data_IF_277117586021
#
_entry.id   IF_277117586021
#
_cell.length_a   1.000
_cell.length_b   1.000
_cell.length_c   1.000
_cell.angle_alpha   90.00
_cell.angle_beta   90.00
_cell.angle_gamma   90.00
#
_symmetry.space_group_name_H-M   'P 1'
#
loop_
_entity.id
_entity.type
_entity.pdbx_description
1 polymer ?
#
# COMPACT_ATOMS: atom_id res chain seq x y z
N UNK A 1 -4.18 0.31 29.74
CA UNK A 1 -4.71 -0.70 29.10
C UNK A 1 -3.88 0.05 27.71
N UNK A 2 -3.03 0.09 27.36
CA UNK A 2 -2.05 1.14 26.38
C UNK A 2 -3.06 0.67 24.92
N UNK A 3 -3.77 1.79 24.40
CA UNK A 3 -4.35 1.91 23.00
C UNK A 3 -3.47 1.14 22.04
N UNK A 4 -4.05 -0.06 21.39
CA UNK A 4 -2.85 -0.31 20.15
C UNK A 4 -3.18 0.67 19.16
N UNK A 5 -1.77 0.74 18.63
CA UNK A 5 -1.31 1.92 17.55
C UNK A 5 -2.39 1.48 16.38
N UNK A 6 -2.42 2.49 15.84
CA UNK A 6 -3.54 2.70 14.11
C UNK A 6 -2.71 2.99 13.12
N UNK A 7 -2.86 2.55 12.20
CA UNK A 7 -2.39 2.67 10.73
C UNK A 7 -3.69 2.35 9.90
N UNK A 8 -3.38 3.50 8.88
CA UNK A 8 -4.57 3.72 7.62
C UNK A 8 -3.89 3.50 6.81
N UNK A 9 -4.82 2.70 5.85
CA UNK A 9 -4.39 2.69 4.20
C UNK A 9 -5.35 3.43 3.83
N UNK A 10 -5.33 4.24 2.71
CA UNK A 10 -6.20 5.36 1.92
C UNK A 10 -5.63 5.00 0.31
N UNK A 11 -6.69 4.72 -0.08
CA UNK A 11 -7.08 4.53 -1.67
C UNK A 11 -8.07 3.96 -2.09
N UNK A 12 -7.37 3.20 -3.39
CA UNK A 12 -8.03 2.27 -4.21
C UNK A 12 -8.80 1.45 -3.68
N UNK A 13 -10.16 0.79 -3.40
CA UNK A 13 -11.18 0.05 -2.99
C UNK A 13 -11.59 -0.63 -4.13
N UNK A 14 -11.75 -2.19 -4.36
CA UNK A 14 -12.23 -2.64 -5.94
C UNK A 14 -11.99 -3.92 -5.65
N UNK A 15 -12.80 -4.42 -7.18
CA UNK A 15 -12.90 -5.75 -7.76
C UNK A 15 -12.14 -6.12 -8.54
N UNK A 16 -11.03 -6.69 -8.35
CA UNK A 16 -10.46 -7.23 -9.65
C UNK A 16 -11.05 -8.51 -10.43
N UNK A 17 -11.95 -8.26 -11.77
CA UNK A 17 -12.70 -9.42 -12.63
C UNK A 17 -11.61 -10.26 -13.28
N UNK A 18 -11.87 -11.07 -12.98
CA UNK A 18 -10.81 -12.45 -13.72
C UNK A 18 -11.97 -13.88 -14.23
N UNK A 19 -11.49 -14.26 -15.49
CA UNK A 19 -12.16 -15.04 -15.87
C UNK A 19 -12.74 -15.91 -15.06
N UNK A 20 -12.59 -16.65 -13.84
CA UNK A 20 -12.46 -17.60 -12.96
C UNK A 20 -13.58 -16.47 -11.46
N UNK A 21 -14.13 -15.56 -11.60
CA UNK A 21 -14.91 -15.02 -11.02
C UNK A 21 -13.96 -13.34 -10.38
N UNK A 22 -14.50 -12.68 -9.04
CA UNK A 22 -13.63 -11.87 -8.68
C UNK A 22 -13.50 -11.44 -7.51
N UNK A 23 -12.31 -11.12 -7.12
CA UNK A 23 -11.71 -11.01 -5.96
C UNK A 23 -12.15 -9.34 -5.44
N UNK A 24 -11.99 -9.56 -4.41
CA UNK A 24 -11.62 -8.10 -3.24
C UNK A 24 -10.07 -7.58 -3.64
N UNK A 25 -9.98 -6.46 -3.81
CA UNK A 25 -8.67 -5.80 -3.62
C UNK A 25 -8.80 -4.36 -3.30
N UNK A 26 -7.16 -3.94 -3.49
CA UNK A 26 -6.78 -2.58 -3.66
C UNK A 26 -5.69 -2.34 -1.91
N UNK A 27 -4.60 -2.25 -2.62
CA UNK A 27 -3.40 -2.13 -2.16
C UNK A 27 -3.42 -1.28 -0.63
N UNK A 28 -4.12 -0.37 0.05
CA UNK A 28 -4.44 0.35 0.79
C UNK A 28 -5.34 -0.31 1.52
N UNK A 29 -6.02 -1.28 1.48
CA UNK A 29 -6.87 -2.45 1.90
C UNK A 29 -5.91 -3.61 2.11
N UNK A 30 -5.32 -3.67 1.40
CA UNK A 30 -4.38 -5.26 1.77
C UNK A 30 -3.14 -4.64 3.14
N UNK A 31 -2.80 -3.14 2.03
CA UNK A 31 -1.51 -2.78 3.66
C UNK A 31 -2.49 -2.99 5.22
N UNK A 32 -3.53 -2.29 5.22
CA UNK A 32 -4.21 -2.11 6.64
C UNK A 32 -4.58 -3.75 7.41
N UNK A 33 -5.06 -4.25 6.35
CA UNK A 33 -5.16 -5.60 6.42
C UNK A 33 -4.10 -6.35 7.42
N UNK A 34 -2.65 -6.42 7.00
CA UNK A 34 -1.39 -7.03 6.95
C UNK A 34 -0.90 -6.03 8.19
N UNK A 35 -1.05 -5.24 8.25
CA UNK A 35 -0.45 -4.30 9.43
C UNK A 35 -1.22 -4.78 10.35
N UNK A 36 -2.25 -5.08 10.63
CA UNK A 36 -3.72 -5.65 11.57
C UNK A 36 -3.01 -6.61 12.14
N UNK A 37 -2.56 -7.68 11.42
CA UNK A 37 -2.13 -8.87 11.84
C UNK A 37 -0.85 -8.76 12.49
N UNK A 38 -0.32 -7.71 13.00
CA UNK A 38 0.80 -7.38 13.98
C UNK A 38 1.02 -6.51 15.05
N UNK A 39 0.03 -6.43 15.38
CA UNK A 39 -0.34 -6.28 17.23
C UNK A 39 -1.19 -4.64 16.87
N UNK A 40 -1.44 -4.01 15.54
CA UNK A 40 -1.93 -2.70 15.64
C UNK A 40 -3.13 -2.64 15.09
N UNK A 41 -3.91 -1.38 15.21
CA UNK A 41 -5.32 -1.65 14.99
C UNK A 41 -5.38 -0.52 13.50
N UNK A 42 -5.76 -1.86 12.24
CA UNK A 42 -5.85 -1.31 10.90
C UNK A 42 -7.08 -0.83 9.98
N UNK A 43 -7.07 -0.05 9.14
CA UNK A 43 -8.08 1.11 8.91
C UNK A 43 -8.05 1.13 7.26
N UNK A 44 -8.65 0.82 6.69
CA UNK A 44 -8.99 1.02 5.72
C UNK A 44 -9.97 2.12 4.68
N UNK A 45 -9.33 3.41 4.53
CA UNK A 45 -10.42 4.77 3.81
C UNK A 45 -10.02 4.51 2.74
N UNK A 46 -11.72 4.54 2.23
CA UNK A 46 -12.09 4.58 0.85
C UNK A 46 -13.38 5.11 0.24
N UNK A 47 -14.54 5.00 -1.13
CA UNK A 47 -15.32 5.25 -1.26
C UNK A 47 -15.64 4.11 -2.16
N UNK A 48 -17.17 3.74 -2.23
CA UNK A 48 -17.51 2.53 -2.99
C UNK A 48 -19.21 3.30 -3.59
N UNK A 49 -19.08 2.65 -4.91
CA UNK A 49 -20.76 2.60 -5.31
C UNK A 49 -21.77 2.91 -4.51
N UNK A 50 -23.28 3.33 -4.64
CA UNK A 50 -24.43 2.68 -4.12
C UNK A 50 -24.84 1.93 -4.78
N UNK A 51 -23.93 0.79 -5.23
CA UNK A 51 -24.28 -0.64 -6.08
C UNK A 51 -24.09 -1.63 -5.67
N UNK A 52 -24.44 -2.47 -5.84
CA UNK A 52 -24.20 -4.21 -5.03
C UNK A 52 -22.94 -4.66 -5.37
N UNK A 53 -22.36 -4.14 -5.89
CA UNK A 53 -20.72 -4.23 -5.88
C UNK A 53 -20.25 -3.69 -5.25
N UNK A 54 -20.62 -2.54 -4.07
CA UNK A 54 -20.08 -1.88 -2.69
C UNK A 54 -20.22 -2.65 -1.93
N UNK A 55 -21.73 -3.03 -1.55
CA UNK A 55 -22.13 -3.45 -0.70
C UNK A 55 -21.87 -5.19 -0.69
N UNK A 56 -21.22 -5.34 -1.56
CA UNK A 56 -20.69 -7.04 -1.39
C UNK A 56 -19.35 -6.72 -0.82
N UNK A 57 -18.58 -5.68 -1.53
CA UNK A 57 -17.13 -5.55 -1.36
C UNK A 57 -16.92 -4.91 -0.13
N UNK A 58 -17.81 -4.19 0.57
CA UNK A 58 -17.96 -4.07 2.36
C UNK A 58 -18.15 -5.16 3.19
N UNK A 59 -19.24 -6.05 2.83
CA UNK A 59 -19.78 -7.14 3.25
C UNK A 59 -18.49 -8.59 3.32
N UNK A 60 -17.67 -8.73 1.94
CA UNK A 60 -16.60 -9.27 1.87
C UNK A 60 -15.37 -8.94 2.76
N UNK A 61 -15.01 -7.71 3.01
CA UNK A 61 -14.01 -6.81 4.26
C UNK A 61 -14.52 -7.19 5.26
N UNK A 62 -15.75 -7.25 5.63
CA UNK A 62 -16.49 -7.43 6.88
C UNK A 62 -15.87 -8.30 7.58
N UNK A 63 -15.91 -9.34 6.78
CA UNK A 63 -15.93 -10.92 6.84
C UNK A 63 -14.54 -11.27 7.20
N UNK A 64 -13.44 -10.36 7.07
CA UNK A 64 -12.05 -10.55 7.31
C UNK A 64 -11.85 -10.09 8.25
N UNK A 65 -12.55 -9.71 8.74
CA UNK A 65 -12.67 -8.51 10.39
C UNK A 65 -11.74 -7.36 10.13
N UNK A 66 -11.29 -6.52 8.55
CA UNK A 66 -10.94 -5.55 8.40
C UNK A 66 -11.67 -4.38 8.51
N UNK A 67 -11.25 -3.05 9.39
CA UNK A 67 -11.91 -1.96 9.89
C UNK A 67 -11.73 -1.14 8.40
N UNK A 68 -13.58 -0.91 8.36
CA UNK A 68 -13.13 0.22 7.32
C UNK A 68 -13.86 1.40 7.54
N UNK A 69 -13.55 2.85 7.37
CA UNK A 69 -14.09 4.67 7.02
C UNK A 69 -14.12 4.18 5.59
N UNK A 70 -15.39 3.96 4.99
CA UNK A 70 -15.71 3.99 3.45
C UNK A 70 -17.43 4.84 3.22
N UNK A 71 -16.99 5.87 2.36
CA UNK A 71 -17.44 6.63 1.99
C UNK A 71 -18.68 5.83 0.74
N UNK A 72 -19.46 6.20 0.56
CA UNK A 72 -20.62 5.87 0.17
C UNK A 72 -21.34 7.18 -1.01
N UNK A 73 -20.87 6.58 -2.62
CA UNK A 73 -21.05 7.72 -3.78
C UNK A 73 -21.73 7.50 -4.80
N UNK A 74 -21.84 8.94 -5.26
CA UNK A 74 -22.72 8.36 -6.81
C UNK A 74 -21.89 7.95 -7.56
N UNK A 75 -21.12 6.89 -7.86
CA UNK A 75 -20.38 6.75 -8.62
C UNK A 75 -20.17 5.08 -8.68
N UNK A 76 -19.88 4.16 -10.02
CA UNK A 76 -19.89 2.98 -9.76
C UNK A 76 -18.63 2.31 -8.78
N UNK A 77 -18.34 1.33 -8.48
CA UNK A 77 -17.64 0.43 -7.29
C UNK A 77 -16.85 0.79 -7.90
N UNK A 78 -15.36 0.64 -7.71
CA UNK A 78 -14.17 0.29 -8.66
C UNK A 78 -13.70 -1.25 -8.91
N UNK A 79 -13.92 -1.09 -10.38
CA UNK A 79 -13.28 -2.43 -10.93
C UNK A 79 -11.84 -2.35 -11.87
N UNK A 80 -11.08 -3.47 -11.75
CA UNK A 80 -10.00 -3.79 -12.80
C UNK A 80 -10.51 -5.10 -13.11
N UNK A 81 -10.44 -5.00 -14.78
CA UNK A 81 -10.45 -6.39 -15.96
C UNK A 81 -9.30 -7.00 -15.82
N UNK A 82 -9.09 -8.38 -15.85
CA UNK A 82 -8.50 -8.94 -15.87
C UNK A 82 -8.54 -10.15 -16.98
N UNK A 83 -7.80 -9.09 -18.03
CA UNK A 83 -7.93 -10.49 -19.71
C UNK A 83 -6.45 -11.45 -19.70
N UNK A 84 -6.49 -12.39 -20.46
CA UNK A 84 -5.72 -13.00 -20.42
C UNK A 84 -4.95 -12.31 -22.66
N UNK A 85 -3.98 -11.92 -22.90
CA UNK A 85 -3.55 -12.21 -23.46
C UNK A 85 -2.49 -12.77 -24.28
N UNK A 86 -2.73 -13.61 -25.40
CA UNK A 86 -1.33 -14.40 -25.72
C UNK A 86 -0.78 -15.09 -24.29
N UNK A 87 -1.71 -15.65 -23.13
CA UNK A 87 -1.31 -15.85 -22.18
C UNK A 87 -0.43 -14.98 -21.38
N UNK A 88 -0.65 -13.85 -21.25
CA UNK A 88 -0.10 -12.12 -20.59
C UNK A 88 -0.99 -11.49 -20.09
N UNK A 89 -0.94 -11.48 -18.38
CA UNK A 89 -2.48 -10.90 -17.70
C UNK A 89 -2.41 -9.49 -18.25
N UNK A 90 -3.51 -9.08 -19.15
CA UNK A 90 -3.28 -7.35 -19.60
C UNK A 90 -4.60 -7.17 -18.22
N UNK A 91 -4.56 -5.87 -17.86
CA UNK A 91 -5.06 -5.06 -16.68
C UNK A 91 -5.69 -3.80 -17.48
N UNK A 92 -7.30 -4.14 -17.19
CA UNK A 92 -7.90 -2.54 -17.77
C UNK A 92 -8.70 -2.00 -16.27
N UNK A 93 -7.83 -0.89 -15.85
CA UNK A 93 -8.26 -0.13 -14.88
C UNK A 93 -8.99 0.92 -15.36
N UNK A 94 -10.52 1.15 -14.54
CA UNK A 94 -11.57 1.61 -14.96
C UNK A 94 -11.60 2.91 -14.09
N UNK A 95 -11.93 4.07 -15.11
CA UNK A 95 -11.77 5.50 -14.26
C UNK A 95 -13.23 5.68 -13.95
N UNK A 96 -13.43 7.37 -13.47
CA UNK A 96 -14.46 7.79 -13.23
C UNK A 96 -15.33 6.92 -12.17
N UNK A 97 -14.57 6.11 -11.38
CA UNK A 97 -14.85 5.04 -10.34
C UNK A 97 -15.18 5.56 -8.66
N UNK A 98 -15.72 4.97 -7.47
CA UNK A 98 -15.85 5.75 -6.47
C UNK A 98 -14.38 6.18 -5.67
N UNK A 99 -13.51 5.41 -5.87
CA UNK A 99 -12.23 5.80 -5.37
C UNK A 99 -11.78 6.98 -5.93
N UNK A 100 -11.97 7.17 -6.86
CA UNK A 100 -11.42 8.44 -7.61
C UNK A 100 -12.38 9.61 -6.89
N UNK A 101 -13.24 9.51 -6.17
CA UNK A 101 -14.43 10.57 -5.13
C UNK A 101 -14.22 10.52 -3.60
N UNK A 102 -13.34 10.53 -2.97
CA UNK A 102 -12.77 9.89 -1.73
C UNK A 102 -13.53 11.03 -0.97
N UNK A 103 -14.71 11.31 -0.16
CA UNK A 103 -14.70 12.90 0.60
C UNK A 103 -13.68 12.92 1.46
N UNK A 104 -13.98 14.18 2.03
CA UNK A 104 -13.22 14.45 2.92
C UNK A 104 -14.13 15.13 4.00
N UNK A 105 -13.55 13.82 5.67
CA UNK A 105 -15.07 14.16 6.23
C UNK A 105 -14.10 14.41 7.75
N UNK A 106 -14.69 14.65 8.37
CA UNK A 106 -13.94 14.77 9.70
C UNK A 106 -14.16 13.73 10.59
N UNK A 107 -14.51 12.69 10.80
CA UNK A 107 -14.43 11.58 11.09
C UNK A 107 -13.33 11.04 10.57
N UNK A 108 -12.72 11.15 9.29
CA UNK A 108 -11.43 10.59 8.70
C UNK A 108 -10.00 11.37 9.07
N UNK A 109 -10.32 12.85 9.34
CA UNK A 109 -9.36 13.70 10.34
C UNK A 109 -8.78 13.36 11.57
N UNK A 110 -10.85 12.95 12.15
CA UNK A 110 -10.15 12.39 13.65
C UNK A 110 -9.69 11.23 13.67
N UNK A 111 -9.97 10.29 12.63
CA UNK A 111 -8.72 8.93 12.58
C UNK A 111 -7.67 9.31 12.49
N UNK A 112 -7.03 10.04 11.33
CA UNK A 112 -5.52 10.63 10.99
C UNK A 112 -5.03 11.10 12.40
N UNK A 113 -5.44 12.04 13.15
CA UNK A 113 -4.97 12.65 14.19
C UNK A 113 -4.51 11.62 15.09
N UNK A 114 -4.95 10.56 15.19
CA UNK A 114 -4.61 9.38 15.96
C UNK A 114 -3.76 8.77 15.76
N UNK A 115 -3.23 8.55 14.31
CA UNK A 115 -2.88 7.39 13.38
C UNK A 115 -1.35 7.29 13.63
N UNK A 116 -0.47 6.25 14.31
CA UNK A 116 1.21 5.93 13.69
C UNK A 116 1.33 6.41 12.71
N UNK A 117 0.85 5.67 11.53
CA UNK A 117 0.80 5.56 10.05
C UNK A 117 -0.09 5.70 9.46
N UNK A 118 0.34 6.26 8.51
CA UNK A 118 -0.63 6.57 6.42
C UNK A 118 -0.04 5.77 6.05
N UNK A 119 -0.85 4.85 4.98
CA UNK A 119 0.04 4.57 3.72
C UNK A 119 -1.06 5.16 2.50
N UNK A 120 -0.53 5.55 1.49
CA UNK A 120 -0.95 5.91 0.43
C UNK A 120 -0.45 6.05 -0.94
N UNK A 121 -0.96 5.68 -1.86
CA UNK A 121 -0.48 5.31 -3.58
C UNK A 121 -0.45 6.61 -4.44
N UNK A 122 -0.07 6.07 -5.98
CA UNK A 122 -0.31 6.85 -6.93
C UNK A 122 -1.72 7.07 -7.38
N UNK A 123 -1.99 5.62 -7.83
CA UNK A 123 -3.55 5.38 -8.26
C UNK A 123 -4.36 5.99 -8.06
N UNK A 124 -4.81 5.98 -6.65
CA UNK A 124 -5.95 7.11 -6.59
C UNK A 124 -5.88 8.47 -6.02
N UNK A 125 -4.76 9.16 -6.51
CA UNK A 125 -4.61 10.35 -6.41
C UNK A 125 -4.47 10.72 -8.19
N UNK A 126 -4.98 10.17 -9.06
CA UNK A 126 -5.30 10.48 -10.22
C UNK A 126 -6.66 11.20 -10.44
N UNK A 127 -7.53 11.08 -8.82
CA UNK A 127 -8.96 12.12 -9.28
C UNK A 127 -8.65 12.74 -7.73
N UNK A 128 -9.25 14.08 -8.40
CA UNK A 128 -8.97 15.84 -8.02
C UNK A 128 -9.27 15.33 -6.65
N UNK A 129 -10.43 14.58 -5.99
CA UNK A 129 -11.34 14.82 -5.20
C UNK A 129 -10.42 13.78 -4.11
N UNK A 130 -10.17 12.80 -4.33
CA UNK A 130 -9.28 11.55 -4.03
C UNK A 130 -8.20 12.12 -3.57
N UNK A 131 -7.32 12.91 -4.36
CA UNK A 131 -5.81 13.33 -4.04
C UNK A 131 -6.10 14.99 -3.44
N UNK A 132 -6.96 15.49 -3.38
CA UNK A 132 -6.89 16.57 -2.03
C UNK A 132 -7.32 15.97 -0.41
N UNK A 133 -8.21 14.68 -0.79
CA UNK A 133 -8.78 13.98 0.39
C UNK A 133 -7.26 13.46 1.09
N UNK A 134 -6.32 12.67 0.08
CA UNK A 134 -5.21 12.12 0.53
C UNK A 134 -4.22 12.76 1.09
N UNK A 135 -4.33 14.10 0.85
CA UNK A 135 -3.08 15.15 1.06
C UNK A 135 -3.44 15.39 2.46
N UNK A 136 -4.63 16.15 2.51
CA UNK A 136 -5.35 16.45 3.58
C UNK A 136 -4.90 15.39 5.46
N UNK A 137 -5.38 14.18 4.69
CA UNK A 137 -5.35 13.13 5.41
C UNK A 137 -3.65 12.97 5.88
N UNK A 138 -3.00 12.68 5.08
CA UNK A 138 -1.50 12.74 5.07
C UNK A 138 -0.52 13.60 5.92
N UNK A 139 -1.20 14.70 6.35
CA UNK A 139 -0.88 16.15 6.35
C UNK A 139 -1.51 16.75 8.39
N UNK A 140 -2.70 15.70 8.21
CA UNK A 140 -3.33 15.89 9.73
C UNK A 140 -2.33 14.51 10.76
N UNK A 141 -1.85 13.32 10.03
CA UNK A 141 -1.18 12.40 11.17
C UNK A 141 -0.50 13.53 11.74
N UNK A 142 0.57 12.74 13.00
CA UNK A 142 1.12 13.17 14.01
C UNK A 142 2.50 13.54 13.59
N UNK A 143 3.17 14.22 13.68
CA UNK A 143 4.82 14.89 13.13
C UNK A 143 5.37 13.56 13.44
N UNK A 144 5.90 12.67 14.03
CA UNK A 144 6.28 11.71 14.31
C UNK A 144 5.39 10.08 13.64
N UNK A 145 4.70 10.19 12.96
CA UNK A 145 3.92 8.96 12.29
C UNK A 145 4.36 8.54 11.04
N UNK A 146 4.13 7.76 10.50
CA UNK A 146 5.26 6.99 9.40
C UNK A 146 4.05 7.49 8.48
N UNK A 147 4.50 8.25 7.42
CA UNK A 147 3.66 8.93 6.31
C UNK A 147 4.04 7.99 5.29
N UNK A 148 4.04 6.71 4.73
CA UNK A 148 4.16 5.82 3.80
C UNK A 148 3.77 5.91 2.05
N UNK A 149 4.43 6.34 1.10
CA UNK A 149 3.99 6.45 0.12
C UNK A 149 4.93 5.59 -0.99
N UNK A 150 4.12 4.13 -0.85
CA UNK A 150 4.21 3.10 -1.52
C UNK A 150 3.77 3.52 -3.38
N UNK A 151 4.95 3.90 -3.96
CA UNK A 151 4.74 4.72 -5.33
C UNK A 151 3.48 3.80 -6.42
N UNK A 152 3.97 2.08 -6.32
CA UNK A 152 2.33 1.59 -6.94
C UNK A 152 2.29 1.76 -8.32
N UNK A 153 3.30 2.15 -9.29
CA UNK A 153 2.64 3.04 -10.91
C UNK A 153 1.53 2.25 -11.68
N UNK A 154 1.31 2.59 -12.16
CA UNK A 154 0.35 2.07 -12.79
C UNK A 154 -0.30 2.71 -14.00
N UNK A 155 0.06 1.76 -15.54
CA UNK A 155 -0.53 2.20 -16.31
C UNK A 155 0.06 4.12 -16.82
N UNK A 156 -0.69 5.22 -16.91
CA UNK A 156 -0.39 6.10 -17.37
C UNK A 156 -1.14 7.04 -16.56
N UNK A 157 -1.51 6.59 -15.42
CA UNK A 157 -1.98 6.78 -14.00
C UNK A 157 -0.82 8.20 -12.81
N UNK A 158 0.25 8.12 -13.31
CA UNK A 158 1.12 8.94 -13.09
C UNK A 158 1.97 10.31 -13.57
N UNK A 159 2.15 11.13 -12.85
CA UNK A 159 3.56 12.05 -13.51
C UNK A 159 4.39 12.37 -12.47
N UNK A 160 5.85 12.98 -12.88
CA UNK A 160 6.24 13.35 -12.00
C UNK A 160 6.19 14.50 -11.36
N UNK A 161 5.21 15.35 -10.78
CA UNK A 161 4.79 16.68 -10.46
C UNK A 161 3.91 15.58 -9.19
N UNK A 162 3.10 14.67 -9.91
CA UNK A 162 2.31 14.03 -8.89
C UNK A 162 2.83 13.05 -7.95
N UNK A 163 4.32 12.68 -8.41
CA UNK A 163 5.19 11.87 -7.68
C UNK A 163 5.90 12.58 -6.50
N UNK A 164 6.46 13.99 -7.55
CA UNK A 164 7.76 15.02 -6.40
C UNK A 164 6.53 15.50 -5.22
N UNK A 165 5.42 15.42 -5.61
CA UNK A 165 4.42 16.39 -3.95
C UNK A 165 4.29 15.33 -3.36
N UNK A 166 4.05 14.14 -3.80
CA UNK A 166 3.40 12.72 -2.77
C UNK A 166 4.98 12.63 -1.87
N UNK A 167 6.31 12.44 -2.57
CA UNK A 167 7.26 12.50 -1.87
C UNK A 167 7.85 13.39 -0.76
N UNK A 168 7.34 14.87 -1.30
CA UNK A 168 7.48 16.05 -0.06
C UNK A 168 6.40 15.72 0.79
N UNK A 169 5.37 15.01 1.13
CA UNK A 169 4.27 15.17 2.23
C UNK A 169 4.77 13.45 2.63
N UNK A 170 5.64 12.38 2.55
CA UNK A 170 5.88 11.27 2.49
C UNK A 170 7.12 11.52 3.61
N UNK A 171 7.23 10.27 4.15
CA UNK A 171 8.62 10.20 5.42
C UNK A 171 9.32 8.92 5.33
N UNK A 172 8.26 7.82 4.55
CA UNK A 172 8.74 6.64 3.93
C UNK A 172 8.37 6.60 2.63
N UNK A 173 9.31 5.97 1.86
CA UNK A 173 9.37 5.63 0.29
C UNK A 173 9.02 4.10 0.27
N UNK A 174 8.30 3.49 -0.34
CA UNK A 174 8.56 2.20 -1.02
C UNK A 174 8.32 2.16 -2.35
N UNK A 175 9.71 1.44 -2.63
CA UNK A 175 9.33 0.97 -4.39
C UNK A 175 10.11 0.18 -4.54
N UNK A 176 9.46 -0.86 -5.82
CA UNK A 176 10.16 -2.16 -6.36
C UNK A 176 11.46 -1.45 -7.41
N UNK A 177 12.27 -2.29 -7.70
CA UNK A 177 13.73 -2.52 -9.05
C UNK A 177 13.02 -2.02 -10.59
N UNK A 178 11.83 -2.01 -10.76
CA UNK A 178 11.53 -1.27 -12.04
C UNK A 178 11.10 -0.12 -12.15
N UNK A 179 10.32 0.03 -10.70
CA UNK A 179 9.97 1.84 -10.60
C UNK A 179 11.10 2.43 -9.94
N UNK A 180 12.38 1.98 -9.28
CA UNK A 180 13.29 2.82 -9.02
C UNK A 180 14.17 3.28 -10.23
N UNK A 181 14.13 2.30 -11.24
CA UNK A 181 14.52 2.75 -12.86
C UNK A 181 13.50 3.97 -13.49
N UNK A 182 12.31 3.81 -13.68
CA UNK A 182 11.47 4.81 -13.64
C UNK A 182 11.85 6.24 -13.27
N UNK A 183 12.17 6.04 -11.75
CA UNK A 183 12.49 7.20 -10.84
C UNK A 183 14.07 8.04 -11.61
N UNK A 184 14.57 7.21 -11.63
CA UNK A 184 16.28 7.29 -11.86
C UNK A 184 15.62 8.15 -13.46
N UNK A 185 15.02 7.92 -13.87
CA UNK A 185 15.04 8.43 -15.12
C UNK A 185 14.17 9.77 -15.20
N UNK A 186 13.12 9.94 -14.19
CA UNK A 186 12.02 11.13 -14.23
C UNK A 186 12.86 12.19 -13.28
N UNK A 187 13.75 11.96 -12.26
CA UNK A 187 14.89 12.74 -11.72
C UNK A 187 15.72 12.65 -11.84
N UNK A 188 16.39 12.10 -12.95
CA UNK A 188 17.61 12.25 -13.06
C UNK A 188 18.61 11.95 -12.12
N UNK A 189 18.29 10.54 -11.32
CA UNK A 189 19.28 10.24 -10.00
C UNK A 189 20.12 9.36 -10.46
N UNK A 190 21.20 8.83 -9.76
CA UNK A 190 22.20 8.03 -10.02
C UNK A 190 21.72 6.36 -10.73
N UNK A 191 22.44 6.36 -11.60
CA UNK A 191 22.21 4.43 -11.96
C UNK A 191 22.47 3.16 -10.80
N UNK A 192 23.43 3.74 -9.69
CA UNK A 192 23.67 2.83 -8.68
C UNK A 192 22.53 2.72 -7.98
N UNK A 193 21.65 1.68 -7.51
CA UNK A 193 20.73 1.46 -6.64
C UNK A 193 21.02 1.98 -5.60
N UNK A 194 21.68 2.04 -4.70
CA UNK A 194 22.20 2.76 -3.62
C UNK A 194 22.42 4.10 -3.45
N UNK A 195 23.20 4.67 -4.14
CA UNK A 195 23.32 5.83 -4.29
C UNK A 195 21.92 6.61 -4.87
N UNK A 196 20.65 5.85 -5.98
CA UNK A 196 19.56 6.64 -6.22
C UNK A 196 18.77 6.76 -4.86
N UNK A 197 18.41 5.64 -4.30
CA UNK A 197 17.96 5.59 -3.11
C UNK A 197 18.33 6.49 -1.94
N UNK A 198 19.97 6.53 -1.57
CA UNK A 198 20.25 7.71 -0.79
C UNK A 198 19.72 8.90 -1.31
N UNK A 199 20.06 9.67 -2.67
CA UNK A 199 19.88 10.59 -2.87
C UNK A 199 17.95 10.88 -2.85
N UNK A 200 17.46 9.92 -2.99
CA UNK A 200 15.74 9.84 -2.92
C UNK A 200 15.77 10.18 -1.19
N UNK A 201 16.58 9.66 -0.36
CA UNK A 201 16.61 9.79 0.47
C UNK A 201 16.72 11.04 1.46
N UNK A 202 17.99 11.75 1.08
CA UNK A 202 18.13 12.88 1.41
C UNK A 202 17.43 14.26 0.99
N UNK A 203 17.18 14.40 -0.48
CA UNK A 203 16.42 15.33 -1.39
C UNK A 203 14.54 15.56 -0.95
N UNK A 204 14.01 14.18 0.09
CA UNK A 204 13.31 14.72 0.38
C UNK A 204 12.91 14.19 2.05
N UNK A 205 14.11 14.47 2.26
CA UNK A 205 14.55 14.33 3.79
C UNK A 205 13.42 13.23 4.24
N UNK A 206 13.78 12.15 4.05
CA UNK A 206 12.67 10.32 3.98
C UNK A 206 13.41 10.14 5.15
N UNK A 207 12.84 9.12 6.46
CA UNK A 207 13.56 8.77 7.42
C UNK A 207 13.56 7.18 7.13
N UNK A 208 13.00 6.64 5.56
CA UNK A 208 13.41 5.17 5.31
C UNK A 208 12.51 5.45 3.93
N UNK A 209 13.38 4.09 2.65
CA UNK A 209 13.01 4.34 1.84
C UNK A 209 13.25 2.16 0.95
N UNK A 210 12.11 1.75 1.40
CA UNK A 210 12.30 0.22 0.95
C UNK A 210 12.21 0.25 -0.18
N UNK A 211 13.21 -0.63 -0.75
CA UNK A 211 13.51 -1.03 -2.25
C UNK A 211 12.95 -2.86 -1.76
N UNK A 212 12.00 -2.97 -3.20
CA UNK A 212 11.64 -4.92 -3.20
C UNK A 212 12.04 -5.15 -4.64
N UNK A 213 13.07 -5.96 -4.81
CA UNK A 213 13.44 -6.66 -6.18
C UNK A 213 12.89 -8.05 -6.62
N UNK A 214 11.57 -8.12 -5.99
CA UNK A 214 10.83 -9.48 -6.46
C UNK A 214 11.14 -10.82 -5.68
N UNK A 215 11.54 -11.52 -6.45
CA UNK A 215 12.10 -12.77 -5.95
C UNK A 215 13.22 -12.97 -5.47
N UNK A 216 14.42 -11.57 -5.70
CA UNK A 216 15.56 -11.52 -5.59
C UNK A 216 16.23 -11.17 -4.20
N UNK A 217 15.76 -10.22 -3.65
CA UNK A 217 16.03 -9.40 -2.65
C UNK A 217 15.09 -8.32 -2.13
N UNK A 218 14.92 -8.01 -0.84
CA UNK A 218 14.52 -6.35 -0.13
C UNK A 218 15.37 -5.50 0.53
N UNK A 219 15.52 -4.45 0.47
CA UNK A 219 16.50 -3.39 0.79
C UNK A 219 15.78 -2.27 1.67
N UNK A 220 16.12 -1.75 3.06
CA UNK A 220 15.57 -0.87 3.81
C UNK A 220 16.47 -0.42 3.91
N UNK A 221 16.78 0.80 3.65
CA UNK A 221 17.68 2.22 3.86
C UNK A 221 17.61 2.93 5.03
N UNK A 222 17.99 3.33 5.67
CA UNK A 222 17.59 4.64 6.72
C UNK A 222 18.87 5.25 6.95
N UNK A 223 18.88 6.25 7.61
CA UNK A 223 20.50 7.41 8.29
C UNK A 223 21.16 6.64 8.91
N UNK A 224 20.84 5.58 9.91
CA UNK A 224 21.82 4.66 10.11
C UNK A 224 22.18 3.40 9.48
N UNK A 225 21.80 3.04 8.58
CA UNK A 225 21.42 1.35 8.17
C UNK A 225 20.93 1.49 6.79
N UNK A 226 21.77 -0.05 6.66
CA UNK A 226 21.22 -0.51 5.41
C UNK A 226 20.73 -2.20 5.76
N UNK A 227 19.27 -2.81 5.53
CA UNK A 227 19.61 -4.22 5.74
C UNK A 227 18.70 -4.31 4.75
N UNK A 228 19.58 -5.54 4.41
CA UNK A 228 19.03 -6.44 2.87
C UNK A 228 18.81 -7.74 3.77
N UNK A 229 17.89 -8.25 2.52
CA UNK A 229 17.53 -9.65 2.72
C UNK A 229 17.42 -10.42 1.72
N UNK A 230 17.72 -11.80 1.06
CA UNK A 230 17.23 -12.14 0.06
C UNK A 230 16.14 -12.74 0.24
N UNK A 231 15.10 -12.64 -0.88
CA UNK A 231 13.61 -13.30 -1.00
C UNK A 231 14.03 -14.92 -0.40
N UNK A 232 12.84 -15.18 0.24
CA UNK A 232 12.84 -16.76 0.16
C UNK A 232 12.18 -17.47 -0.64
N UNK A 233 12.93 -18.84 -1.31
CA UNK A 233 12.35 -19.05 -2.66
C UNK A 233 11.40 -20.45 -1.86
N UNK A 234 9.97 -19.87 -2.44
CA UNK A 234 8.47 -20.31 -2.56
C UNK A 234 7.34 -21.19 -3.32
N UNK A 235 7.02 -21.99 -3.41
CA UNK A 235 6.40 -22.31 -4.51
C UNK A 235 5.22 -21.41 -5.03
N UNK A 236 5.25 -20.81 -5.83
CA UNK A 236 4.60 -19.12 -6.32
C UNK A 236 2.81 -19.93 -6.60
N UNK A 237 2.32 -18.86 -6.16
CA UNK A 237 0.63 -19.21 -6.46
C UNK A 237 -0.01 -18.28 -7.04
N UNK A 238 0.41 -16.86 -6.61
CA UNK A 238 -0.04 -15.71 -6.66
C UNK A 238 0.71 -14.54 -5.86
N UNK A 239 1.09 -13.29 -6.90
CA UNK A 239 2.22 -12.73 -5.92
C UNK A 239 1.02 -11.37 -6.22
N UNK A 240 -0.11 -11.25 -6.22
CA UNK A 240 -1.10 -9.97 -5.73
C UNK A 240 -0.96 -9.92 -4.20
N UNK A 241 -0.77 -8.40 -4.01
CA UNK A 241 -1.02 -8.12 -2.46
C UNK A 241 0.45 -8.73 -1.75
N UNK A 242 1.55 -9.38 -2.46
CA UNK A 242 3.01 -9.06 -1.50
C UNK A 242 3.58 -8.19 -1.34
N UNK A 243 3.30 -6.95 -2.06
CA UNK A 243 4.63 -5.94 -1.83
C UNK A 243 3.39 -5.04 -0.61
N UNK A 244 2.32 -4.95 -0.34
CA UNK A 244 1.19 -4.51 0.63
C UNK A 244 1.20 -4.89 1.90
N UNK A 245 1.33 -6.57 1.93
CA UNK A 245 1.65 -7.06 2.86
C UNK A 245 3.47 -7.44 3.50
N UNK A 246 4.08 -6.73 2.53
CA UNK A 246 5.80 -6.31 3.01
C UNK A 246 5.32 -5.48 3.78
N UNK A 247 4.69 -4.13 3.02
CA UNK A 247 5.03 -2.84 3.71
C UNK A 247 3.80 -2.30 4.87
N UNK A 248 2.53 -3.53 4.75
CA UNK A 248 1.65 -3.70 6.06
C UNK A 248 1.99 -4.01 7.23
N UNK A 249 3.53 -4.92 7.13
CA UNK A 249 3.76 -6.20 7.98
C UNK A 249 4.80 -5.48 8.83
N UNK A 250 6.11 -4.41 7.75
CA UNK A 250 6.97 -4.28 7.96
C UNK A 250 6.91 -2.74 9.60
N UNK A 251 5.58 -2.39 8.74
CA UNK A 251 5.36 -0.68 9.65
C UNK A 251 4.19 -1.37 11.35
N UNK A 252 3.47 -2.44 10.83
CA UNK A 252 2.93 -2.74 12.15
C UNK A 252 4.04 -3.78 13.00
N UNK A 253 4.94 -4.44 12.59
CA UNK A 253 5.86 -4.94 13.24
C UNK A 253 6.86 -3.15 13.76
N UNK A 254 7.30 -2.38 13.03
CA UNK A 254 7.78 -1.28 13.62
C UNK A 254 7.12 -0.68 15.22
N UNK A 255 5.94 0.06 14.58
CA UNK A 255 5.10 0.12 15.51
C UNK A 255 4.56 -0.43 16.89
N UNK A 256 4.70 -2.03 16.71
CA UNK A 256 5.23 -2.74 17.72
C UNK A 256 6.42 -2.76 18.48
N UNK A 257 7.12 -1.75 18.34
CA UNK A 257 8.29 -1.77 19.11
C UNK A 257 9.59 -2.87 18.81
N UNK A 258 9.54 -2.89 17.32
CA UNK A 258 9.89 -4.35 16.65
C UNK A 258 11.41 -3.63 16.46
N UNK A 259 12.70 -4.08 16.35
CA UNK A 259 14.08 -3.43 15.64
C UNK A 259 13.27 -3.41 13.89
N UNK A 260 14.39 -2.60 13.31
CA UNK A 260 14.29 -2.64 11.55
C UNK A 260 14.48 -3.95 11.28
N UNK A 261 15.95 -5.33 11.43
CA UNK A 261 16.00 -6.09 11.18
C UNK A 261 15.13 -6.88 11.72
N UNK A 262 14.43 -7.19 12.84
CA UNK A 262 13.26 -8.10 13.25
C UNK A 262 11.95 -7.73 11.89
N UNK A 263 11.81 -6.42 12.24
CA UNK A 263 10.64 -6.11 11.35
C UNK A 263 10.96 -6.30 9.71
N UNK A 264 11.93 -6.13 9.18
CA UNK A 264 12.34 -6.51 7.69
C UNK A 264 12.22 -7.89 7.43
N UNK A 265 13.09 -9.08 8.69
CA UNK A 265 12.25 -10.17 8.42
C UNK A 265 11.22 -10.74 8.00
N UNK A 266 10.64 -10.18 8.99
CA UNK A 266 8.96 -10.28 9.30
C UNK A 266 8.46 -10.20 8.03
N UNK A 267 8.11 -8.92 7.46
CA UNK A 267 8.12 -8.33 6.37
C UNK A 267 8.13 -9.31 4.83
N UNK A 268 9.50 -9.71 4.85
CA UNK A 268 9.94 -10.81 3.93
C UNK A 268 9.42 -12.02 4.06
N UNK A 269 8.82 -12.83 5.23
CA UNK A 269 8.40 -14.17 5.10
C UNK A 269 6.97 -14.07 5.11
N UNK A 270 6.55 -12.62 5.51
CA UNK A 270 5.35 -12.42 5.25
C UNK A 270 4.30 -12.33 3.46
N UNK A 271 5.47 -11.92 2.98
CA UNK A 271 5.44 -11.43 1.46
C UNK A 271 5.67 -12.91 0.83
N UNK A 272 6.60 -13.66 1.18
CA UNK A 272 6.87 -14.91 1.05
C UNK A 272 5.99 -15.65 0.83
N UNK A 273 5.30 -15.77 1.99
CA UNK A 273 3.91 -16.52 2.20
C UNK A 273 2.48 -16.40 1.79
N UNK A 274 2.34 -15.11 1.80
CA UNK A 274 1.01 -14.69 0.30
C UNK A 274 1.56 -14.80 -0.95
N UNK A 275 2.98 -14.90 -1.77
CA UNK A 275 2.59 -15.50 -2.81
C UNK A 275 2.44 -17.21 -2.92
N UNK A 276 2.52 -17.98 -1.88
CA UNK A 276 2.13 -19.53 -1.82
C UNK A 276 0.38 -19.56 -1.97
N UNK A 277 -0.34 -18.75 -1.36
CA UNK A 277 -1.86 -18.91 -1.72
C UNK A 277 -2.48 -18.10 -2.67
N UNK A 278 -3.95 -18.08 -3.28
CA UNK A 278 -4.79 -17.07 -3.70
C UNK A 278 -5.49 -16.10 -2.67
N UNK A 279 -4.86 -15.01 -3.69
CA UNK A 279 -5.86 -13.54 -2.90
C UNK A 279 -4.81 -13.24 -1.95
N UNK A 280 -4.93 -11.41 -1.31
CA UNK A 280 -4.36 -10.79 -0.84
C UNK A 280 -4.69 -10.78 0.82
N UNK A 281 -5.56 -11.71 1.54
CA UNK A 281 -6.20 -11.70 2.74
C UNK A 281 -5.79 -13.05 3.23
N UNK A 282 -4.91 -12.96 3.84
CA UNK A 282 -3.99 -14.28 4.45
C UNK A 282 -3.84 -13.81 6.33
N UNK A 283 -4.81 -14.96 6.95
CA UNK A 283 -4.42 -15.07 8.35
C UNK A 283 -3.14 -15.85 8.35
N UNK A 284 -2.39 -14.63 9.33
CA UNK A 284 -0.96 -15.38 9.01
C UNK A 284 -0.45 -15.65 10.62
N UNK A 285 -1.59 -16.71 11.37
CA UNK A 285 -1.61 -17.43 12.27
C UNK A 285 -0.78 -18.47 11.81
N UNK A 286 -0.49 -19.06 11.06
CA UNK A 286 -0.16 -20.06 10.26
C UNK A 286 1.65 -19.93 10.20
N UNK A 287 2.23 -18.75 10.65
CA UNK A 287 3.24 -18.60 10.64
C UNK A 287 4.49 -18.49 11.83
N UNK A 288 3.34 -18.49 12.87
CA UNK A 288 4.06 -18.59 14.54
C UNK A 288 4.52 -19.82 14.60
N UNK A 289 4.12 -21.10 14.04
CA UNK A 289 4.47 -22.34 14.34
C UNK A 289 5.22 -23.07 13.30
#
# INVERSE_FOLDING_TARGET
>A
MYSKPLVIGIGEFLWDILPTGRKAGGAPVNFAYHASQNGVEGWAVSAVGNDDAGRDLLAVTASYGIRTLVATVDKPTGTVDVSLCDGQPTYTIHEHVAWDYIPLTEEMLSLARRAGAICFGTLAQRGEVSHRTTCAMVETVPADAYRIYDINLRQHFYSKELIDRSLRIANVLKINDDELVRLQEMFALPEDTDAACRQLAEQYALRMVVLTGGDRFSSIYTRECISTLPTPRVEVVDTVGAGDAFSGTLIGALLSGRTIAEAHRTAVETAAYVCTCAGAWLSLIHISE
#
